data_IF_451005557990
#
_entry.id   IF_451005557990
#
_cell.length_a   1.000
_cell.length_b   1.000
_cell.length_c   1.000
_cell.angle_alpha   90.00
_cell.angle_beta   90.00
_cell.angle_gamma   90.00
#
_symmetry.space_group_name_H-M   'P 1'
#
loop_
_entity.id
_entity.type
_entity.pdbx_description
1 polymer ?
#
# COMPACT_ATOMS: atom_id res chain seq x y z
N UNK A 1 10.34 55.85 41.29
CA UNK A 1 11.65 55.17 41.27
C UNK A 1 12.14 54.21 40.97
N UNK A 2 11.73 53.79 39.34
CA UNK A 2 13.32 52.87 38.75
C UNK A 2 13.40 51.95 38.49
N UNK A 3 12.37 50.92 37.70
CA UNK A 3 13.18 50.47 36.43
C UNK A 3 14.50 49.63 36.64
N UNK A 4 14.08 48.41 35.66
CA UNK A 4 15.18 47.38 35.32
C UNK A 4 15.06 46.71 34.67
N UNK A 5 14.86 46.63 33.02
CA UNK A 5 15.57 45.66 32.19
C UNK A 5 16.46 44.11 32.51
N UNK A 6 16.20 42.87 32.32
CA UNK A 6 16.89 41.96 31.78
C UNK A 6 16.49 41.02 30.64
N UNK A 7 17.00 41.50 29.58
CA UNK A 7 17.39 40.86 28.58
C UNK A 7 17.72 39.51 28.40
N UNK A 8 17.60 37.99 27.90
CA UNK A 8 18.02 36.94 28.17
C UNK A 8 17.25 36.18 26.57
N UNK A 9 17.55 36.11 25.54
CA UNK A 9 17.84 35.34 24.19
C UNK A 9 17.22 34.12 24.42
N UNK A 10 16.28 33.82 23.96
CA UNK A 10 15.63 32.40 22.97
C UNK A 10 15.79 32.07 21.86
N UNK A 11 16.18 31.56 21.28
CA UNK A 11 16.94 30.09 20.41
C UNK A 11 15.77 30.27 19.25
N UNK A 12 16.08 30.77 18.22
CA UNK A 12 14.91 30.43 16.99
C UNK A 12 15.01 28.99 16.89
N UNK A 13 13.73 28.72 16.69
CA UNK A 13 13.46 26.80 16.51
C UNK A 13 12.96 27.38 15.50
N UNK A 14 14.16 27.19 14.00
CA UNK A 14 14.01 26.77 12.97
C UNK A 14 13.17 25.14 12.57
N UNK A 15 11.73 25.58 12.89
CA UNK A 15 11.16 24.43 12.35
C UNK A 15 11.24 23.98 11.15
N UNK A 16 11.93 22.76 11.10
CA UNK A 16 12.01 21.69 9.96
C UNK A 16 11.04 21.11 9.70
N UNK A 17 9.98 21.75 8.39
CA UNK A 17 8.66 21.47 8.08
C UNK A 17 8.85 20.16 7.09
N UNK A 18 9.26 18.89 7.75
CA UNK A 18 9.46 17.13 7.09
C UNK A 18 8.14 17.43 6.49
N UNK A 19 7.73 17.51 5.35
CA UNK A 19 6.70 17.11 4.94
C UNK A 19 6.60 15.62 4.38
N UNK A 20 5.46 15.28 5.37
CA UNK A 20 5.30 13.42 5.24
C UNK A 20 4.50 13.72 3.73
N UNK A 21 5.31 12.86 2.62
CA UNK A 21 4.84 12.40 1.72
C UNK A 21 4.07 11.35 1.40
N UNK A 22 2.50 11.48 1.80
CA UNK A 22 1.77 9.83 1.94
C UNK A 22 1.42 10.21 0.53
N UNK A 23 2.41 9.27 -0.42
CA UNK A 23 2.42 8.75 -1.70
C UNK A 23 1.60 7.33 -1.78
N UNK A 24 0.57 7.22 -1.84
CA UNK A 24 -0.15 5.91 -2.13
C UNK A 24 1.10 5.40 -3.61
N UNK A 25 1.63 4.28 -3.43
CA UNK A 25 2.69 3.40 -4.25
C UNK A 25 1.83 2.58 -4.85
N UNK A 26 1.87 2.71 -6.58
CA UNK A 26 1.38 1.98 -7.78
C UNK A 26 2.05 0.67 -7.88
N UNK A 27 1.38 -0.34 -6.71
CA UNK A 27 2.21 -1.50 -6.76
C UNK A 27 2.02 -2.64 -8.52
N UNK A 28 0.55 -2.20 -8.98
CA UNK A 28 -0.07 -2.88 -10.18
C UNK A 28 -0.87 -1.71 -10.75
N UNK A 29 -0.45 -1.88 -12.82
CA UNK A 29 -1.80 -0.88 -12.82
C UNK A 29 -1.97 -1.70 -14.85
N UNK A 30 -3.39 -1.83 -14.47
CA UNK A 30 -3.53 -2.82 -15.82
C UNK A 30 -3.21 -4.22 -16.02
N UNK A 31 -2.55 -4.94 -14.54
CA UNK A 31 -2.71 -6.24 -14.69
C UNK A 31 -3.48 -6.97 -14.92
N UNK A 32 -3.22 -8.33 -15.48
CA UNK A 32 -4.29 -10.08 -15.26
C UNK A 32 -3.84 -10.58 -14.13
N UNK A 33 -5.04 -10.38 -13.62
CA UNK A 33 -4.84 -11.98 -12.27
C UNK A 33 -4.55 -13.39 -13.16
N UNK A 34 -3.44 -14.08 -13.12
CA UNK A 34 -3.35 -15.56 -13.59
C UNK A 34 -3.14 -16.70 -12.48
N UNK A 35 -2.89 -16.15 -11.85
CA UNK A 35 -2.95 -17.02 -9.99
C UNK A 35 -3.63 -16.53 -8.84
N UNK A 36 -4.18 -16.99 -8.32
CA UNK A 36 -4.78 -16.66 -6.98
C UNK A 36 -4.77 -17.69 -5.85
N UNK A 37 -4.10 -17.59 -4.40
CA UNK A 37 -3.54 -18.64 -3.46
C UNK A 37 -4.71 -18.50 -2.16
N UNK A 38 -5.17 -18.94 -1.32
CA UNK A 38 -5.63 -18.50 -0.29
C UNK A 38 -5.08 -17.92 1.00
N UNK A 39 -3.78 -18.37 0.88
CA UNK A 39 -2.51 -18.84 1.86
C UNK A 39 -1.13 -18.62 1.42
N UNK A 40 -0.53 -17.98 2.46
CA UNK A 40 1.01 -17.73 1.94
C UNK A 40 2.22 -17.79 3.01
N UNK A 41 2.83 -19.06 3.13
CA UNK A 41 3.74 -19.09 4.63
C UNK A 41 3.28 -19.73 5.32
N UNK A 42 1.75 -20.05 5.80
CA UNK A 42 1.02 -20.28 7.03
C UNK A 42 0.11 -19.12 7.70
N UNK A 43 0.22 -18.07 6.77
CA UNK A 43 -0.09 -16.65 7.08
C UNK A 43 -1.33 -16.32 6.70
N UNK A 44 -2.25 -15.57 7.57
CA UNK A 44 -3.20 -14.49 6.91
C UNK A 44 -3.07 -13.75 6.38
N UNK A 45 -2.74 -14.34 4.87
CA UNK A 45 -2.92 -13.68 3.81
C UNK A 45 -3.30 -13.94 2.63
N UNK A 46 -3.97 -13.71 1.34
CA UNK A 46 -4.00 -14.39 0.36
C UNK A 46 -2.74 -13.88 -1.30
N UNK A 47 -2.45 -14.56 -1.89
CA UNK A 47 -1.20 -14.25 -2.90
C UNK A 47 -2.01 -14.13 -4.45
N UNK A 48 -1.64 -12.95 -5.09
CA UNK A 48 -2.39 -13.04 -6.92
C UNK A 48 -0.80 -13.41 -7.51
N UNK A 49 -0.70 -13.29 -8.91
CA UNK A 49 0.10 -13.16 -9.97
C UNK A 49 -0.01 -12.44 -11.08
N UNK A 50 0.51 -11.89 -11.57
CA UNK A 50 0.00 -11.25 -12.58
C UNK A 50 0.90 -11.34 -13.81
N UNK A 51 0.28 -10.82 -14.70
CA UNK A 51 0.62 -10.77 -15.74
C UNK A 51 0.33 -9.50 -17.10
N UNK A 52 1.22 -8.95 -17.13
CA UNK A 52 1.34 -7.34 -18.13
C UNK A 52 0.94 -6.15 -17.26
N UNK A 53 0.56 -5.55 -17.55
CA UNK A 53 0.29 -4.10 -16.83
C UNK A 53 2.18 -3.33 -16.50
N UNK A 54 2.02 -2.05 -15.57
CA UNK A 54 2.98 -1.42 -14.87
C UNK A 54 3.01 -1.39 -13.66
N UNK A 55 3.81 -1.22 -13.02
CA UNK A 55 3.89 -1.02 -11.04
C UNK A 55 5.09 -1.66 -10.80
N UNK A 56 5.14 -0.97 -9.30
CA UNK A 56 6.41 -2.28 -9.13
C UNK A 56 6.72 -3.51 -8.62
N UNK A 57 5.03 -4.06 -8.72
CA UNK A 57 5.58 -5.84 -8.60
C UNK A 57 4.88 -6.29 -9.81
N UNK A 58 4.91 -5.72 -10.70
CA UNK A 58 4.60 -5.95 -12.45
C UNK A 58 5.78 -6.58 -12.95
N UNK A 59 7.06 -6.73 -12.28
CA UNK A 59 8.10 -7.17 -12.45
C UNK A 59 8.74 -8.08 -11.81
N UNK A 60 9.87 -9.04 -11.56
CA UNK A 60 10.96 -10.42 -11.23
C UNK A 60 9.22 -11.43 -10.76
N UNK A 61 9.32 -11.47 -9.64
CA UNK A 61 8.11 -13.08 -8.75
C UNK A 61 6.91 -12.49 -9.67
N UNK A 62 6.13 -11.11 -10.18
CA UNK A 62 4.86 -10.86 -10.63
C UNK A 62 4.01 -11.08 -9.09
N UNK A 63 4.43 -11.08 -7.96
CA UNK A 63 3.30 -11.35 -7.31
C UNK A 63 2.79 -10.49 -6.25
N UNK A 64 1.74 -10.40 -5.72
CA UNK A 64 1.43 -9.34 -4.67
C UNK A 64 0.31 -10.03 -3.63
N UNK A 65 1.19 -9.82 -2.15
CA UNK A 65 0.34 -9.94 -0.90
C UNK A 65 -0.50 -9.43 -0.59
N UNK A 66 -2.06 -9.93 -0.04
CA UNK A 66 -2.58 -8.79 0.67
C UNK A 66 -3.06 -9.51 2.34
N UNK A 67 -2.46 -9.10 3.75
CA UNK A 67 -2.43 -9.57 4.90
C UNK A 67 -4.31 -8.92 5.31
N UNK A 68 -4.52 -9.54 6.29
CA UNK A 68 -5.54 -9.49 6.60
C UNK A 68 -5.62 -8.20 8.10
N UNK A 69 -3.75 -8.26 8.71
CA UNK A 69 -3.47 -6.92 9.33
C UNK A 69 -3.20 -5.57 8.80
N UNK A 70 -3.03 -5.58 6.95
CA UNK A 70 -2.68 -4.30 6.92
C UNK A 70 -3.66 -2.85 6.84
N UNK A 71 -4.73 -3.45 7.37
CA UNK A 71 -5.97 -2.43 7.84
C UNK A 71 -6.80 -2.24 8.82
N UNK A 72 -6.92 -1.33 9.25
CA UNK A 72 -7.73 -1.92 10.67
C UNK A 72 -9.40 -2.54 10.88
N UNK A 73 -9.71 -2.93 9.47
CA UNK A 73 -11.08 -3.70 9.25
C UNK A 73 -10.51 -4.74 8.01
N UNK A 74 -11.12 -5.68 9.18
CA UNK A 74 -10.87 -7.21 8.38
C UNK A 74 -11.64 -7.38 7.29
N UNK A 75 -12.80 -6.54 7.41
CA UNK A 75 -13.41 -6.88 6.06
C UNK A 75 -12.93 -6.23 4.75
N UNK A 76 -12.50 -4.94 4.96
CA UNK A 76 -11.30 -4.23 3.51
C UNK A 76 -10.40 -5.82 2.87
N UNK A 77 -9.93 -6.74 3.77
CA UNK A 77 -9.31 -8.21 3.33
C UNK A 77 -10.16 -8.96 2.27
N UNK A 78 -11.70 -9.09 2.98
CA UNK A 78 -12.32 -9.91 2.72
C UNK A 78 -13.01 -9.75 1.01
N UNK A 79 -13.06 -8.26 1.23
CA UNK A 79 -13.79 -7.23 0.01
C UNK A 79 -12.46 -7.29 -1.10
N UNK A 80 -11.38 -7.23 -0.55
CA UNK A 80 -10.07 -7.02 -1.65
C UNK A 80 -10.00 -8.98 -2.22
N UNK A 81 -10.17 -9.93 -1.63
CA UNK A 81 -10.04 -11.78 -1.92
C UNK A 81 -11.07 -11.48 -2.62
N UNK A 82 -12.42 -11.11 -2.71
CA UNK A 82 -13.44 -10.92 -3.65
C UNK A 82 -13.26 -10.57 -4.38
N UNK A 83 -13.16 -9.21 -4.78
CA UNK A 83 -12.56 -8.44 -6.12
C UNK A 83 -11.72 -9.39 -6.81
N UNK A 84 -10.12 -10.19 -6.02
CA UNK A 84 -9.32 -10.67 -7.06
C UNK A 84 -9.95 -11.64 -7.55
N UNK A 85 -10.35 -12.67 -6.79
CA UNK A 85 -11.21 -13.86 -7.28
C UNK A 85 -11.72 -13.52 -8.61
N UNK A 86 -12.89 -12.44 -8.53
CA UNK A 86 -14.02 -11.82 -9.47
C UNK A 86 -13.01 -11.25 -10.51
N UNK A 87 -11.77 -10.96 -10.50
CA UNK A 87 -10.89 -10.41 -11.42
C UNK A 87 -10.12 -11.65 -12.23
N UNK A 88 -10.07 -12.46 -11.47
CA UNK A 88 -9.52 -13.90 -11.70
C UNK A 88 -10.07 -14.85 -12.60
N UNK A 89 -11.82 -15.06 -11.87
CA UNK A 89 -13.04 -15.24 -12.84
C UNK A 89 -13.05 -15.09 -14.29
N UNK A 90 -13.26 -13.77 -14.25
CA UNK A 90 -13.98 -12.87 -15.07
C UNK A 90 -12.28 -12.86 -16.41
N UNK A 91 -11.50 -12.75 -15.90
CA UNK A 91 -10.35 -12.20 -16.56
C UNK A 91 -10.07 -10.42 -16.54
N UNK A 92 -11.02 -10.08 -15.69
CA UNK A 92 -10.54 -8.44 -15.55
C UNK A 92 -9.50 -7.92 -15.44
N UNK A 93 -8.98 -6.78 -15.67
CA UNK A 93 -7.63 -6.55 -15.25
C UNK A 93 -7.83 -5.02 -14.03
N UNK A 94 -6.84 -5.37 -13.62
CA UNK A 94 -6.33 -4.59 -12.32
C UNK A 94 -5.45 -3.79 -11.94
N UNK A 95 -6.08 -2.71 -10.62
CA UNK A 95 -4.63 -1.92 -10.56
C UNK A 95 -4.86 -1.94 -8.83
N UNK A 96 -3.80 -2.18 -8.52
CA UNK A 96 -3.44 -2.38 -7.28
C UNK A 96 -2.73 -1.69 -6.40
N UNK A 97 -2.96 -1.36 -5.16
CA UNK A 97 -1.67 0.15 -4.40
C UNK A 97 -1.41 -0.39 -2.59
N UNK A 98 -0.71 -0.02 -2.67
CA UNK A 98 -0.53 0.10 -0.65
C UNK A 98 -0.47 1.52 -0.46
N UNK A 99 -1.13 1.98 0.69
CA UNK A 99 -0.84 2.89 1.54
C UNK A 99 -0.18 3.00 2.54
N UNK A 100 0.81 2.04 2.99
CA UNK A 100 1.71 1.96 3.82
C UNK A 100 3.17 2.42 3.36
N UNK A 101 3.27 3.85 3.96
CA UNK A 101 4.22 4.35 3.56
C UNK A 101 5.72 3.68 3.88
N UNK A 102 6.87 4.00 3.15
CA UNK A 102 7.78 3.33 3.48
C UNK A 102 8.06 2.04 3.86
N UNK A 103 6.91 0.93 2.79
CA UNK A 103 7.52 -0.51 3.43
C UNK A 103 8.38 -0.92 2.36
N UNK A 104 9.32 -1.60 3.50
CA UNK A 104 10.93 -2.25 2.56
C UNK A 104 10.18 -3.76 1.64
N UNK A 105 9.06 -4.08 1.87
CA UNK A 105 8.21 -4.97 1.07
C UNK A 105 6.88 -4.72 0.38
N UNK A 106 6.86 -3.79 -0.68
CA UNK A 106 5.61 -3.07 -0.81
C UNK A 106 4.84 -3.62 -1.73
N UNK A 107 5.22 -5.29 -2.05
CA UNK A 107 4.51 -6.20 -2.98
C UNK A 107 3.65 -7.10 -1.75
N UNK A 108 4.28 -6.89 -0.84
CA UNK A 108 3.34 -7.78 0.04
C UNK A 108 2.32 -7.23 1.08
N UNK A 109 2.07 -6.15 1.00
CA UNK A 109 1.25 -4.84 2.15
C UNK A 109 0.25 -4.68 1.23
N UNK A 110 -0.06 -5.16 0.08
CA UNK A 110 -1.35 -4.61 -1.22
C UNK A 110 -2.78 -4.79 -0.10
N UNK A 111 -3.37 -3.09 0.06
CA UNK A 111 -4.84 -2.64 0.23
C UNK A 111 -5.67 -2.69 -0.54
N UNK A 112 -5.30 -2.52 -1.44
CA UNK A 112 -6.58 -1.44 -2.52
C UNK A 112 -6.12 -2.20 -4.08
N UNK A 113 -7.63 -2.70 -4.41
CA UNK A 113 -7.58 -3.63 -5.67
C UNK A 113 -9.03 -2.86 -6.29
N UNK A 114 -8.84 -2.59 -7.42
CA UNK A 114 -9.78 -2.17 -8.55
C UNK A 114 -9.78 -2.95 -9.63
N UNK A 115 -10.66 -3.33 -10.03
CA UNK A 115 -11.35 -3.80 -11.55
C UNK A 115 -11.09 -3.03 -12.25
N UNK A 116 -10.77 -3.09 -13.47
CA UNK A 116 -10.59 -1.99 -14.90
C UNK A 116 -11.04 -3.02 -16.10
N UNK A 117 -12.19 -2.54 -16.53
CA UNK A 117 -12.79 -2.56 -17.79
C UNK A 117 -12.02 -1.97 -19.14
#
# INVERSE_FOLDING_TARGET
MTNRNRALTLIAFCSMCVSSNLNAEVLAHNSQIVQITNTSNNSDMFTIWLEGGTGTCTTGDKKIAFKSGSTSHSDVYKRAYSAALTAFTTGAKVSINSYLADSSEPCEDAIYIRLNK
#
